data_IF_580991739374
#
_entry.id   IF_580991739374
#
_cell.length_a   1.000
_cell.length_b   1.000
_cell.length_c   1.000
_cell.angle_alpha   90.00
_cell.angle_beta   90.00
_cell.angle_gamma   90.00
#
_symmetry.space_group_name_H-M   'P 1'
#
loop_
_entity.id
_entity.type
_entity.pdbx_description
1 polymer ?
#
# COMPACT_ATOMS: atom_id res chain seq x y z
N UNK A 1 4.93 1.71 -0.77
CA UNK A 1 3.70 1.62 -0.15
C UNK A 1 2.97 2.71 -0.58
N UNK A 2 2.54 2.99 -1.49
CA UNK A 2 1.25 4.57 -1.66
C UNK A 2 0.16 4.63 -0.76
N UNK A 3 0.60 5.72 -0.02
CA UNK A 3 -0.67 6.27 0.91
C UNK A 3 -1.38 7.54 0.24
N UNK A 4 -2.54 8.21 1.01
CA UNK A 4 -3.34 9.11 0.40
C UNK A 4 -2.23 10.54 0.27
N UNK A 5 -1.36 10.99 1.30
CA UNK A 5 -0.74 11.99 1.82
C UNK A 5 0.57 11.78 2.03
N UNK A 6 1.18 13.29 2.50
CA UNK A 6 2.38 13.30 3.59
C UNK A 6 2.24 12.86 4.58
N UNK A 7 0.92 13.37 5.29
CA UNK A 7 0.95 13.73 6.57
C UNK A 7 0.68 12.23 6.95
N UNK A 8 -0.14 11.26 5.74
CA UNK A 8 -0.01 9.62 6.00
C UNK A 8 1.17 9.00 6.03
N UNK A 9 1.91 9.24 5.11
CA UNK A 9 3.12 8.84 5.00
C UNK A 9 4.29 8.85 6.47
N UNK A 10 3.99 10.22 6.91
CA UNK A 10 5.11 10.13 8.13
C UNK A 10 4.41 9.60 9.28
N UNK A 11 2.81 9.20 9.70
CA UNK A 11 2.11 8.46 10.22
C UNK A 11 2.54 6.82 9.85
N UNK A 12 2.67 6.55 8.64
CA UNK A 12 3.17 5.31 8.53
C UNK A 12 4.41 4.93 8.72
N UNK A 13 5.13 5.74 8.98
CA UNK A 13 6.60 5.63 9.07
C UNK A 13 6.90 5.30 10.31
N UNK A 14 6.52 6.21 11.12
CA UNK A 14 6.38 6.11 13.15
C UNK A 14 6.11 4.80 13.10
N UNK A 15 4.84 4.52 12.77
CA UNK A 15 4.53 3.06 13.08
C UNK A 15 4.99 1.76 12.86
N UNK A 16 5.32 2.31 11.70
CA UNK A 16 6.29 0.75 10.75
C UNK A 16 7.63 0.81 12.14
N UNK A 17 8.08 1.45 12.53
CA UNK A 17 9.60 1.67 13.50
C UNK A 17 8.84 1.08 14.30
N UNK A 18 7.42 1.00 15.27
CA UNK A 18 7.20 1.25 16.59
C UNK A 18 6.28 -0.47 16.59
N UNK A 19 5.99 -0.98 15.09
CA UNK A 19 4.85 -2.21 15.10
C UNK A 19 5.22 -3.22 16.14
N UNK A 20 6.25 -3.76 16.44
CA UNK A 20 6.69 -4.95 17.03
C UNK A 20 8.15 -5.09 18.02
N UNK A 21 8.10 -5.70 18.83
CA UNK A 21 9.03 -6.32 19.56
C UNK A 21 9.64 -7.18 19.18
N UNK A 22 11.01 -7.27 18.30
CA UNK A 22 11.76 -7.94 17.44
C UNK A 22 11.52 -8.44 15.70
N UNK A 23 10.35 -7.35 15.03
CA UNK A 23 10.26 -7.33 13.87
C UNK A 23 10.63 -5.52 13.09
N UNK A 24 11.31 -5.89 12.81
CA UNK A 24 11.82 -4.69 11.56
C UNK A 24 11.73 -4.65 10.16
N UNK A 25 11.11 -3.51 9.67
CA UNK A 25 10.83 -3.63 8.37
C UNK A 25 11.71 -2.32 8.10
N UNK A 26 12.74 -2.89 7.29
CA UNK A 26 13.52 -1.61 6.76
C UNK A 26 13.00 -0.56 5.80
N UNK A 27 12.53 0.37 5.86
CA UNK A 27 11.58 1.66 4.88
C UNK A 27 12.31 2.90 5.17
N UNK A 28 12.10 4.02 4.28
CA UNK A 28 11.81 5.20 4.04
C UNK A 28 10.64 5.96 3.42
N UNK A 29 10.71 7.21 3.86
CA UNK A 29 9.46 8.53 3.21
C UNK A 29 10.07 8.51 1.82
N UNK A 30 9.95 8.72 0.58
CA UNK A 30 10.05 9.19 -0.17
C UNK A 30 10.48 10.68 -0.45
N UNK A 31 11.75 10.96 -0.82
CA UNK A 31 12.81 12.51 -0.76
C UNK A 31 13.12 12.06 0.65
N UNK A 32 13.63 11.18 1.21
CA UNK A 32 14.26 11.13 2.02
C UNK A 32 15.87 10.47 1.67
N UNK A 33 17.05 10.80 2.09
CA UNK A 33 17.88 10.73 1.58
C UNK A 33 18.58 8.77 2.42
N UNK A 34 19.05 7.90 1.17
CA UNK A 34 19.25 6.85 1.46
C UNK A 34 18.58 5.97 0.53
N UNK A 35 19.26 4.33 0.94
CA UNK A 35 18.58 3.28 0.10
C UNK A 35 17.83 2.45 1.12
N UNK A 36 16.53 1.83 1.28
CA UNK A 36 15.56 0.83 1.52
C UNK A 36 15.03 0.23 0.82
N UNK A 37 14.59 -1.23 1.04
CA UNK A 37 13.46 -2.06 0.50
C UNK A 37 12.00 -1.53 0.40
N UNK A 38 11.70 -1.30 1.06
CA UNK A 38 10.16 -0.32 1.14
C UNK A 38 10.45 1.18 0.81
N UNK A 39 9.67 1.83 0.34
CA UNK A 39 9.08 2.92 0.12
C UNK A 39 7.62 4.00 0.36
N UNK A 40 7.85 4.45 1.96
CA UNK A 40 6.21 4.92 1.64
C UNK A 40 6.34 6.19 0.79
N UNK A 41 5.27 6.41 -0.29
CA UNK A 41 4.74 7.51 -1.06
C UNK A 41 3.47 7.99 -1.29
N UNK A 42 3.08 9.19 -1.35
CA UNK A 42 1.87 9.77 -2.05
C UNK A 42 1.73 10.09 -3.43
N UNK A 43 2.93 9.96 -4.08
CA UNK A 43 2.97 10.47 -5.44
C UNK A 43 3.69 9.60 -6.15
N UNK A 44 3.85 9.65 -7.46
CA UNK A 44 3.75 8.60 -8.51
C UNK A 44 5.21 8.59 -8.05
N UNK A 45 5.80 7.38 -7.77
CA UNK A 45 7.68 6.90 -7.72
C UNK A 45 8.15 7.05 -9.50
N UNK A 46 9.28 8.07 -9.15
CA UNK A 46 10.37 8.16 -10.62
C UNK A 46 10.71 6.77 -11.10
N UNK A 47 10.87 5.34 -10.36
CA UNK A 47 10.93 4.46 -11.30
C UNK A 47 10.11 3.50 -10.42
N UNK A 48 9.33 2.86 -10.57
CA UNK A 48 8.14 1.79 -9.95
C UNK A 48 8.93 0.29 -9.12
N UNK A 49 8.27 -0.08 -8.42
CA UNK A 49 9.25 -1.02 -7.79
C UNK A 49 8.50 -2.29 -8.19
N UNK A 50 8.42 -3.64 -7.76
CA UNK A 50 8.07 -4.81 -7.98
C UNK A 50 6.44 -4.24 -7.66
N UNK A 51 6.34 -4.49 -6.54
CA UNK A 51 5.55 -4.61 -5.60
C UNK A 51 4.60 -3.11 -4.75
N UNK A 52 3.07 -2.89 -5.34
CA UNK A 52 2.92 -1.88 -4.78
C UNK A 52 2.02 -1.88 -3.81
N UNK A 53 2.29 -1.93 -2.50
CA UNK A 53 0.81 -2.43 -1.56
C UNK A 53 -0.12 -0.66 -1.62
N UNK A 54 -0.89 -0.66 -1.80
CA UNK A 54 -1.79 0.35 -2.03
C UNK A 54 -2.85 0.52 -0.81
N UNK A 55 -1.98 2.16 0.02
CA UNK A 55 -3.39 1.99 1.28
C UNK A 55 -4.26 3.44 1.10
N UNK A 56 -4.11 4.04 -0.25
CA UNK A 56 -5.12 5.01 -0.54
C UNK A 56 -6.18 4.82 -0.71
N UNK A 57 -7.24 5.28 -0.57
CA UNK A 57 -8.49 4.94 -0.63
C UNK A 57 -9.05 4.34 -2.50
N UNK A 58 -8.18 5.33 -3.26
CA UNK A 58 -8.22 4.68 -4.39
C UNK A 58 -7.39 4.05 -5.35
N UNK A 59 -7.72 3.58 -6.56
CA UNK A 59 -6.30 3.49 -7.21
C UNK A 59 -5.22 4.52 -7.70
N UNK A 60 -4.15 4.22 -7.60
CA UNK A 60 -3.39 5.58 -8.09
C UNK A 60 -2.97 5.07 -9.67
N UNK A 61 -3.37 6.32 -10.22
CA UNK A 61 -2.69 6.03 -11.72
C UNK A 61 -1.71 5.61 -12.52
N UNK A 62 -0.71 5.47 -11.51
CA UNK A 62 0.53 4.69 -12.09
C UNK A 62 0.85 3.29 -11.57
N UNK A 63 -0.19 2.75 -11.06
CA UNK A 63 -0.29 1.39 -10.81
C UNK A 63 0.12 0.24 -11.91
N UNK A 64 -0.28 0.71 -13.01
CA UNK A 64 0.06 -0.06 -13.34
C UNK A 64 1.84 -0.34 -13.94
N UNK A 65 2.53 0.41 -13.43
CA UNK A 65 3.83 0.35 -13.64
C UNK A 65 4.48 -0.98 -12.96
N UNK A 66 3.33 -1.38 -11.64
CA UNK A 66 3.75 -2.38 -10.74
C UNK A 66 3.84 -3.90 -11.13
N UNK A 67 4.40 -4.69 -11.35
CA UNK A 67 3.62 -6.35 -11.54
C UNK A 67 2.89 -6.57 -10.86
N UNK A 68 2.99 -6.32 -9.39
CA UNK A 68 1.99 -6.47 -8.35
C UNK A 68 1.33 -5.80 -7.64
N UNK A 69 -0.40 -5.46 -7.16
CA UNK A 69 -0.66 -4.80 -6.66
C UNK A 69 -1.70 -5.07 -5.60
N UNK A 70 -0.79 -5.28 -4.32
CA UNK A 70 -1.61 -5.42 -2.97
C UNK A 70 -2.96 -4.37 -2.83
N UNK A 71 -3.85 -4.58 -2.05
CA UNK A 71 -5.09 -3.91 -1.69
C UNK A 71 -5.41 -4.37 -0.57
N UNK A 72 -5.61 -3.61 0.90
CA UNK A 72 -5.75 -3.69 1.97
C UNK A 72 -7.98 -3.58 1.62
N UNK A 73 -8.10 -4.71 2.59
CA UNK A 73 -9.43 -4.57 2.56
C UNK A 73 -10.19 -4.30 4.74
N UNK A 74 -10.33 -2.75 4.84
CA UNK A 74 -10.49 -2.48 6.34
C UNK A 74 -11.91 -3.38 6.51
N UNK A 75 -12.10 -3.54 7.77
CA UNK A 75 -13.20 -4.35 8.43
C UNK A 75 -14.20 -3.33 8.50
N UNK A 76 -13.94 -1.74 8.72
CA UNK A 76 -14.69 -0.82 8.55
C UNK A 76 -15.71 -1.15 7.53
N UNK A 77 -17.39 -0.41 7.65
CA UNK A 77 -17.68 -0.19 5.99
C UNK A 77 -17.46 0.50 5.45
N UNK A 78 -17.05 1.92 5.75
CA UNK A 78 -16.58 2.85 4.44
C UNK A 78 -15.66 2.96 3.63
N UNK A 79 -14.56 1.79 4.65
CA UNK A 79 -13.72 1.10 4.00
C UNK A 79 -13.68 -0.06 3.32
N UNK A 80 -14.47 -0.89 3.55
CA UNK A 80 -15.26 -2.27 2.44
C UNK A 80 -15.51 -1.68 1.64
N UNK A 81 -16.45 -0.67 1.07
CA UNK A 81 -17.13 -0.09 0.02
C UNK A 81 -15.96 0.49 -0.81
N UNK A 82 -15.06 1.10 -0.44
CA UNK A 82 -13.71 1.38 -1.14
C UNK A 82 -12.94 0.80 -1.49
N UNK A 83 -12.54 -0.45 -0.78
CA UNK A 83 -12.19 -1.42 -1.60
C UNK A 83 -12.66 -2.19 -2.25
N UNK A 84 -13.94 -2.82 -2.31
CA UNK A 84 -15.06 -3.32 -3.33
C UNK A 84 -14.88 -2.32 -5.03
N UNK A 85 -15.10 -0.78 -4.35
CA UNK A 85 -14.70 -0.05 -6.01
C UNK A 85 -13.48 -0.27 -6.42
N UNK A 86 -12.24 -0.33 -5.51
CA UNK A 86 -11.16 -0.63 -6.23
C UNK A 86 -11.08 -2.42 -7.03
N UNK A 87 -11.63 -2.85 -6.15
CA UNK A 87 -11.54 -4.57 -6.96
C UNK A 87 -12.20 -4.37 -7.72
N UNK A 88 -13.46 -3.82 -8.15
CA UNK A 88 -14.15 -3.65 -9.18
C UNK A 88 -13.67 -3.17 -11.16
N UNK A 89 -12.33 -2.31 -10.07
CA UNK A 89 -11.78 -0.90 -11.10
C UNK A 89 -10.75 -2.22 -12.20
N UNK A 90 -10.53 -3.49 -10.71
CA UNK A 90 -9.22 -3.85 -11.48
C UNK A 90 -9.79 -5.32 -12.22
N UNK A 91 -10.96 -5.70 -11.99
CA UNK A 91 -11.98 -6.54 -12.58
C UNK A 91 -12.27 -6.27 -13.79
N UNK A 92 -13.16 -5.05 -13.76
CA UNK A 92 -13.14 -4.76 -15.19
C UNK A 92 -12.66 -4.12 -16.48
N UNK A 93 -11.39 -4.32 -15.89
CA UNK A 93 -10.03 -4.31 -16.77
C UNK A 93 -9.33 -5.42 -17.17
N UNK A 94 -9.98 -6.61 -16.55
CA UNK A 94 -9.26 -7.80 -16.92
C UNK A 94 -7.92 -8.61 -15.36
N UNK A 95 -7.65 -7.96 -14.95
CA UNK A 95 -6.59 -8.02 -14.08
C UNK A 95 -6.88 -9.24 -13.24
N UNK A 96 -5.68 -10.42 -12.95
CA UNK A 96 -5.91 -11.63 -12.07
C UNK A 96 -6.31 -11.33 -10.75
N UNK A 97 -7.03 -11.17 -10.30
CA UNK A 97 -7.28 -11.07 -9.02
C UNK A 97 -7.44 -12.14 -7.79
N UNK A 98 -6.60 -12.35 -6.90
CA UNK A 98 -6.63 -13.31 -5.68
C UNK A 98 -6.77 -12.66 -4.37
N UNK A 99 -7.86 -13.31 -3.76
CA UNK A 99 -8.21 -12.62 -2.49
C UNK A 99 -7.20 -13.73 -1.16
N UNK A 100 -6.70 -12.83 -0.17
CA UNK A 100 -6.09 -13.98 0.83
C UNK A 100 -6.85 -13.41 2.04
N UNK A 101 -7.54 -14.36 2.74
CA UNK A 101 -7.55 -14.02 4.25
C UNK A 101 -6.37 -13.97 4.98
N UNK A 102 -6.04 -13.00 5.85
CA UNK A 102 -5.09 -13.02 6.93
C UNK A 102 -5.78 -13.50 7.96
N UNK A 103 -4.98 -15.08 8.61
CA UNK A 103 -5.35 -15.45 9.53
C UNK A 103 -4.70 -14.52 10.66
N UNK A 104 -5.68 -14.32 12.16
CA UNK A 104 -5.33 -13.80 13.25
C UNK A 104 -4.22 -14.23 13.78
N UNK A 105 -2.98 -13.40 13.63
CA UNK A 105 -2.01 -14.09 15.00
C UNK A 105 -2.97 -13.93 15.69
N UNK A 106 -2.45 -14.71 16.99
CA UNK A 106 -2.11 -15.04 18.09
C UNK A 106 -1.79 -13.30 18.61
#
# INVERSE_FOLDING_TARGET
>A
MHVADEAAAHALDARLWSFSAGSFVPHRVVGMPGRAPVWIGWQPPAQPGEVLLNLADEVPHFFSGFRRVLELVPADPPGRDRARARYRFYRERGYPLRQHTLGGGA
#
